data_IF_879065746625
#
_entry.id   IF_879065746625
#
_cell.length_a   1.000
_cell.length_b   1.000
_cell.length_c   1.000
_cell.angle_alpha   90.00
_cell.angle_beta   90.00
_cell.angle_gamma   90.00
#
_symmetry.space_group_name_H-M   'P 1'
#
loop_
_entity.id
_entity.type
_entity.pdbx_description
1 polymer ?
#
# COMPACT_ATOMS: atom_id res chain seq x y z
N UNK A 1 -5.82 32.37 49.52
CA UNK A 1 -6.04 31.13 49.48
C UNK A 1 -6.22 30.85 48.00
N UNK A 2 -5.27 30.81 47.28
CA UNK A 2 -4.98 30.96 45.58
C UNK A 2 -5.84 29.41 45.23
N UNK A 3 -6.66 29.26 44.85
CA UNK A 3 -6.93 28.24 44.22
C UNK A 3 -6.18 27.99 42.69
N UNK A 4 -4.91 27.51 42.73
CA UNK A 4 -4.47 26.90 41.68
C UNK A 4 -5.03 26.23 41.14
N UNK A 5 -6.15 26.43 40.48
CA UNK A 5 -6.49 25.62 39.48
C UNK A 5 -5.39 24.63 38.52
N UNK A 6 -5.01 23.73 38.22
CA UNK A 6 -3.89 22.95 37.45
C UNK A 6 -4.34 23.37 36.78
N UNK A 7 -3.71 24.30 35.61
CA UNK A 7 -4.19 24.82 34.35
C UNK A 7 -3.99 23.73 33.18
N UNK A 8 -3.46 22.38 33.43
CA UNK A 8 -2.45 21.31 32.61
C UNK A 8 -3.22 20.05 32.79
N UNK A 9 -4.77 19.82 32.69
CA UNK A 9 -4.69 18.23 32.15
C UNK A 9 -4.16 18.17 30.52
N UNK A 10 -3.19 16.96 31.04
CA UNK A 10 -2.45 16.72 29.76
C UNK A 10 -3.58 15.80 28.86
N UNK A 11 -3.61 16.16 27.82
CA UNK A 11 -4.45 15.65 27.21
C UNK A 11 -4.33 14.32 26.78
N UNK A 12 -3.52 13.72 26.79
CA UNK A 12 -2.82 12.29 26.49
C UNK A 12 -2.92 11.59 28.11
N UNK A 13 -3.52 12.31 29.47
CA UNK A 13 -3.79 10.92 30.68
C UNK A 13 -4.77 10.60 30.10
N UNK A 14 -4.29 9.23 30.47
CA UNK A 14 -4.97 8.03 30.10
C UNK A 14 -4.68 6.99 28.43
N UNK A 15 -5.42 6.21 28.33
CA UNK A 15 -4.93 5.35 26.82
C UNK A 15 -6.44 5.88 25.78
N UNK A 16 -5.80 6.85 25.52
CA UNK A 16 -6.70 7.78 24.74
C UNK A 16 -6.33 6.88 23.17
N UNK A 17 -5.29 7.02 22.82
CA UNK A 17 -4.90 6.02 21.48
C UNK A 17 -4.87 4.60 22.05
N UNK A 18 -5.80 4.23 20.66
CA UNK A 18 -5.74 2.79 20.93
C UNK A 18 -4.94 1.81 20.34
N UNK A 19 -5.00 0.50 20.39
CA UNK A 19 -4.03 -0.09 18.79
C UNK A 19 -2.87 0.19 18.76
N UNK A 20 -1.63 0.55 19.98
CA UNK A 20 -0.71 0.92 19.83
C UNK A 20 -0.38 2.23 19.71
N UNK A 21 -1.50 2.97 18.83
CA UNK A 21 -1.16 4.23 18.67
C UNK A 21 -0.33 5.30 19.69
N UNK A 22 0.39 6.23 19.03
CA UNK A 22 1.38 7.18 20.22
C UNK A 22 0.77 8.67 20.41
N UNK A 23 0.53 8.94 21.73
CA UNK A 23 -0.62 10.47 21.46
C UNK A 23 0.76 11.47 21.68
N UNK A 24 0.42 12.38 21.20
CA UNK A 24 0.90 13.97 20.99
C UNK A 24 -0.19 14.91 21.70
N UNK A 25 0.70 16.11 22.45
CA UNK A 25 -0.14 16.66 23.09
C UNK A 25 0.45 18.05 21.87
N UNK A 26 -0.86 18.48 21.60
CA UNK A 26 -0.36 19.80 20.66
C UNK A 26 -1.82 20.72 21.03
N UNK A 27 -0.93 22.08 22.12
CA UNK A 27 -1.39 22.70 22.94
C UNK A 27 -2.55 22.31 23.64
N UNK A 28 -3.80 22.20 23.90
CA UNK A 28 -4.99 22.24 24.61
C UNK A 28 -5.29 20.82 24.03
N UNK A 29 -5.16 20.36 23.21
CA UNK A 29 -5.69 18.70 22.38
C UNK A 29 -4.44 17.66 22.57
N UNK A 30 -5.05 17.00 21.79
CA UNK A 30 -4.45 15.56 21.63
C UNK A 30 -4.45 15.16 20.13
N UNK A 31 -3.39 14.84 19.40
CA UNK A 31 -3.29 14.18 18.50
C UNK A 31 -2.84 12.43 18.21
N UNK A 32 -3.81 11.28 17.67
CA UNK A 32 -2.58 9.94 18.10
C UNK A 32 -2.33 10.27 16.37
N UNK A 33 -0.74 9.35 16.73
CA UNK A 33 -0.45 8.94 15.45
C UNK A 33 -0.42 7.24 15.77
N UNK A 34 -1.40 7.15 14.54
CA UNK A 34 -1.59 5.31 14.36
C UNK A 34 -0.87 4.37 14.16
N UNK A 35 -0.66 3.43 14.56
CA UNK A 35 0.66 2.45 13.53
C UNK A 35 -0.42 2.05 12.73
N UNK A 36 0.17 1.22 11.23
CA UNK A 36 -0.95 0.71 10.40
C UNK A 36 -1.39 -0.60 10.70
N UNK A 37 -1.92 -1.34 10.96
CA UNK A 37 -3.27 -0.74 9.72
C UNK A 37 -4.37 0.06 10.00
N UNK A 38 -3.75 0.71 11.14
CA UNK A 38 -5.30 1.34 11.94
C UNK A 38 -5.63 3.29 12.08
N UNK A 39 -6.40 3.51 11.63
CA UNK A 39 -6.78 4.44 11.52
C UNK A 39 -8.01 5.06 12.32
N UNK A 40 -8.40 6.32 12.31
CA UNK A 40 -9.48 7.46 13.04
C UNK A 40 -8.67 8.31 14.03
N UNK A 41 -9.42 8.67 14.61
CA UNK A 41 -8.82 10.31 15.70
C UNK A 41 -8.31 9.30 16.84
N UNK A 42 -8.72 8.17 17.00
CA UNK A 42 -8.12 7.41 18.92
C UNK A 42 -7.27 5.85 17.99
N UNK A 43 -7.45 5.90 16.51
CA UNK A 43 -6.52 4.45 16.06
C UNK A 43 -7.61 3.12 16.51
N UNK A 44 -8.92 3.59 16.35
CA UNK A 44 -9.93 2.88 16.64
C UNK A 44 -10.59 2.01 15.42
N UNK A 45 -10.09 2.39 14.33
CA UNK A 45 -10.30 1.91 13.12
C UNK A 45 -9.54 0.70 12.58
N UNK A 46 -9.66 -0.27 11.88
CA UNK A 46 -8.97 -0.72 11.26
C UNK A 46 -9.11 -1.07 9.65
N UNK A 47 -8.21 -0.67 9.32
CA UNK A 47 -8.74 -0.47 7.53
C UNK A 47 -8.59 -1.58 6.53
N UNK A 48 -7.89 -2.42 7.04
CA UNK A 48 -7.25 -3.81 6.68
C UNK A 48 -8.63 -5.25 7.02
N UNK A 49 -9.54 -4.75 8.42
CA UNK A 49 -10.23 -6.08 9.10
C UNK A 49 -10.59 -6.90 8.07
N UNK A 50 -11.25 -6.31 6.91
CA UNK A 50 -12.30 -7.24 6.09
C UNK A 50 -11.09 -7.90 4.75
N UNK A 51 -10.37 -7.49 5.09
CA UNK A 51 -9.13 -7.75 3.70
C UNK A 51 -9.65 -7.23 2.56
N UNK A 52 -9.24 -5.94 2.26
CA UNK A 52 -10.31 -5.42 1.12
C UNK A 52 -9.70 -5.18 0.00
N UNK A 53 -8.64 -6.20 0.07
CA UNK A 53 -7.64 -6.48 -1.66
C UNK A 53 -8.12 -7.85 -1.63
N UNK A 54 -8.53 -8.11 -2.85
CA UNK A 54 -8.92 -9.24 -3.79
C UNK A 54 -7.63 -9.82 -4.24
N UNK A 55 -7.75 -10.93 -4.67
CA UNK A 55 -6.97 -12.25 -5.35
C UNK A 55 -5.24 -11.87 -4.84
N UNK A 56 -5.47 -12.36 -3.88
CA UNK A 56 -4.11 -11.94 -3.22
C UNK A 56 -2.84 -10.93 -2.86
N UNK A 57 -3.68 -9.68 -3.26
CA UNK A 57 -3.67 -8.27 -2.74
C UNK A 57 -3.20 -8.34 -1.41
N UNK A 58 -2.33 -7.48 -0.97
CA UNK A 58 -1.79 -6.75 0.60
C UNK A 58 -2.55 -5.61 0.54
N UNK A 59 -3.12 -5.37 2.03
CA UNK A 59 -3.59 -4.44 2.35
C UNK A 59 -2.70 -3.42 3.35
N UNK A 60 -2.83 -2.32 2.98
CA UNK A 60 -2.10 -1.42 3.89
C UNK A 60 -3.05 0.26 3.99
N UNK A 61 -1.93 0.94 5.28
CA UNK A 61 -2.60 1.88 5.45
C UNK A 61 -1.86 2.81 4.99
N UNK A 62 -2.39 3.85 3.84
CA UNK A 62 -2.30 5.13 3.20
C UNK A 62 -3.05 6.53 3.51
N UNK A 63 -2.20 6.97 4.24
CA UNK A 63 -2.85 8.21 5.46
C UNK A 63 -3.87 7.92 6.18
N UNK A 64 -4.93 8.35 5.84
CA UNK A 64 -6.32 7.81 6.52
C UNK A 64 -6.96 6.51 6.00
N UNK A 65 -7.07 6.28 4.60
CA UNK A 65 -7.53 4.97 3.68
C UNK A 65 -6.60 3.83 3.70
N UNK A 66 -7.24 2.97 3.21
CA UNK A 66 -6.68 1.54 3.03
C UNK A 66 -5.98 1.84 1.27
N UNK A 67 -4.84 1.46 1.13
CA UNK A 67 -4.58 0.85 -0.31
C UNK A 67 -4.22 -0.70 -0.42
N UNK A 68 -4.13 -0.95 -1.92
CA UNK A 68 -4.21 -2.59 -1.62
C UNK A 68 -2.84 -2.62 -2.81
N UNK A 69 -1.87 -3.39 -2.58
CA UNK A 69 -0.68 -3.66 -3.33
C UNK A 69 -1.23 -5.08 -4.30
N UNK A 70 -1.39 -5.05 -5.44
CA UNK A 70 -1.86 -5.92 -6.10
C UNK A 70 -0.74 -6.82 -6.30
N UNK A 71 -1.28 -8.06 -6.35
CA UNK A 71 -0.35 -8.95 -7.50
C UNK A 71 -1.07 -9.01 -8.95
N UNK A 72 -0.11 -9.15 -9.60
CA UNK A 72 -0.29 -9.41 -11.14
C UNK A 72 -0.72 -10.66 -11.13
N UNK A 73 -1.86 -10.50 -11.90
CA UNK A 73 -1.63 -9.67 -13.27
C UNK A 73 -2.95 -8.33 -12.42
N UNK A 74 -3.47 -8.65 -11.38
CA UNK A 74 -4.44 -7.96 -10.49
C UNK A 74 -4.10 -6.14 -10.42
N UNK A 75 -5.03 -5.54 -10.99
CA UNK A 75 -4.97 -3.88 -10.59
C UNK A 75 -6.36 -3.27 -9.97
N UNK A 76 -6.67 -2.18 -10.32
CA UNK A 76 -7.00 -1.20 -9.72
C UNK A 76 -7.56 -1.11 -7.79
N UNK A 77 -8.31 -0.33 -7.35
CA UNK A 77 -8.17 0.00 -5.83
C UNK A 77 -8.29 -1.43 -5.01
N UNK A 78 -9.20 -2.37 -5.65
CA UNK A 78 -9.34 -3.21 -4.74
C UNK A 78 -8.48 -4.39 -5.50
N UNK A 79 -7.85 -4.65 -6.52
CA UNK A 79 -7.34 -5.80 -7.28
C UNK A 79 -8.42 -6.43 -7.76
N UNK A 80 -9.48 -6.05 -7.74
CA UNK A 80 -10.95 -6.53 -8.11
C UNK A 80 -10.53 -7.19 -9.95
N UNK A 81 -9.56 -6.30 -10.94
CA UNK A 81 -9.38 -6.18 -12.03
C UNK A 81 -8.24 -6.90 -13.05
N UNK A 82 -8.29 -8.03 -13.59
CA UNK A 82 -7.09 -8.66 -14.20
C UNK A 82 -6.55 -8.00 -16.07
N UNK A 83 -5.36 -7.77 -15.61
CA UNK A 83 -4.80 -7.54 -17.11
C UNK A 83 -5.12 -9.09 -18.10
N UNK A 84 -5.97 -8.95 -19.08
CA UNK A 84 -6.43 -9.51 -19.70
C UNK A 84 -5.62 -9.20 -21.17
N UNK A 85 -3.88 -9.53 -20.84
CA UNK A 85 -3.30 -9.16 -21.61
C UNK A 85 -3.40 -10.68 -22.93
N UNK A 86 -4.43 -10.26 -23.30
CA UNK A 86 -4.62 -11.07 -25.04
C UNK A 86 -3.44 -10.21 -25.86
N UNK A 87 -2.74 -10.75 -26.06
CA UNK A 87 -2.13 -10.33 -27.65
C UNK A 87 -3.43 -10.31 -28.27
N UNK A 88 -3.65 -9.16 -28.98
CA UNK A 88 -4.70 -8.99 -29.98
C UNK A 88 -3.49 -9.10 -30.99
N UNK A 89 -4.57 -9.71 -32.25
CA UNK A 89 -3.91 -10.15 -33.42
C UNK A 89 -3.01 -9.09 -34.04
N UNK A 90 -3.33 -8.02 -33.81
CA UNK A 90 -2.74 -6.82 -34.57
C UNK A 90 -0.87 -6.62 -33.76
N UNK A 91 -1.22 -6.90 -31.85
CA UNK A 91 0.00 -7.15 -31.42
C UNK A 91 1.10 -8.13 -31.56
N UNK A 92 0.63 -9.49 -32.52
CA UNK A 92 1.22 -10.44 -32.71
C UNK A 92 2.10 -10.39 -33.81
N UNK A 93 1.86 -9.88 -34.63
CA UNK A 93 2.56 -8.72 -36.10
C UNK A 93 3.65 -8.23 -35.64
N UNK A 94 3.64 -7.45 -34.28
CA UNK A 94 4.78 -6.42 -34.12
C UNK A 94 5.86 -7.48 -33.31
N UNK A 95 5.48 -8.11 -32.86
CA UNK A 95 6.36 -9.32 -31.77
C UNK A 95 7.39 -10.38 -33.04
N UNK A 96 6.51 -11.11 -34.01
CA UNK A 96 7.05 -11.79 -35.25
C UNK A 96 8.11 -11.13 -36.12
N UNK A 97 8.01 -9.63 -35.84
CA UNK A 97 8.64 -8.71 -36.87
C UNK A 97 10.33 -8.78 -36.01
N UNK A 98 9.95 -8.52 -34.79
CA UNK A 98 11.05 -8.55 -33.49
C UNK A 98 11.54 -9.68 -33.47
N UNK A 99 11.18 -10.64 -33.67
CA UNK A 99 12.05 -12.05 -33.59
C UNK A 99 11.70 -12.64 -32.39
N UNK A 100 10.82 -12.14 -31.32
CA UNK A 100 10.63 -12.43 -29.63
C UNK A 100 9.15 -13.57 -29.73
N UNK A 101 9.92 -14.40 -28.84
CA UNK A 101 8.91 -15.57 -28.36
C UNK A 101 8.65 -15.27 -27.32
N UNK A 102 7.57 -14.57 -26.53
CA UNK A 102 6.98 -14.60 -25.36
C UNK A 102 6.66 -15.81 -24.75
N UNK A 103 7.63 -16.61 -24.18
CA UNK A 103 7.17 -17.77 -23.76
C UNK A 103 6.89 -17.24 -22.28
N UNK A 104 5.74 -18.32 -21.39
CA UNK A 104 5.14 -18.29 -20.22
C UNK A 104 6.51 -17.93 -19.31
N UNK A 105 7.39 -18.31 -19.44
CA UNK A 105 8.77 -17.94 -18.42
C UNK A 105 9.72 -16.83 -18.97
N UNK A 106 8.98 -15.49 -19.37
CA UNK A 106 9.34 -14.68 -19.94
C UNK A 106 9.01 -13.64 -19.33
N UNK A 107 7.84 -13.42 -18.99
CA UNK A 107 6.73 -12.75 -17.79
C UNK A 107 7.47 -12.83 -16.64
N UNK A 108 8.06 -13.83 -15.90
CA UNK A 108 9.04 -13.79 -15.00
C UNK A 108 10.46 -13.27 -14.34
N UNK A 109 11.02 -12.84 -15.44
CA UNK A 109 12.08 -12.17 -15.29
C UNK A 109 12.65 -10.75 -15.60
N UNK A 110 11.67 -9.76 -14.91
CA UNK A 110 13.23 -8.34 -14.99
C UNK A 110 13.12 -7.36 -16.11
N UNK A 111 11.76 -6.50 -15.46
CA UNK A 111 11.68 -5.49 -15.69
C UNK A 111 12.61 -4.27 -14.84
N UNK A 112 13.58 -4.86 -13.95
CA UNK A 112 13.67 -3.93 -12.59
C UNK A 112 15.45 -4.03 -12.93
N UNK A 113 16.30 -4.59 -13.86
CA UNK A 113 17.30 -4.84 -13.45
C UNK A 113 17.58 -5.46 -14.94
N UNK A 114 18.31 -4.69 -16.45
CA UNK A 114 18.97 -5.29 -17.39
C UNK A 114 19.81 -3.81 -17.88
N UNK A 115 20.58 -3.47 -17.41
CA UNK A 115 21.90 -3.45 -17.63
C UNK A 115 22.62 -4.87 -17.80
N UNK A 116 22.53 -5.48 -18.85
CA UNK A 116 23.12 -6.19 -19.38
C UNK A 116 24.24 -5.91 -20.31
N UNK A 117 25.19 -5.07 -20.13
CA UNK A 117 26.67 -6.55 -20.68
C UNK A 117 25.87 -6.80 -22.17
N UNK A 118 25.96 -5.87 -23.52
CA UNK A 118 25.89 -6.63 -24.71
C UNK A 118 27.49 -6.64 -25.27
N UNK A 119 27.75 -8.37 -24.67
CA UNK A 119 28.96 -9.03 -25.68
C UNK A 119 28.68 -8.99 -26.76
N UNK A 120 29.82 -8.86 -28.14
CA UNK A 120 29.74 -8.97 -28.99
C UNK A 120 29.71 -10.30 -29.35
N UNK A 121 29.06 -11.48 -30.22
CA UNK A 121 29.24 -11.96 -31.26
C UNK A 121 30.62 -12.43 -32.21
N UNK A 122 31.68 -12.49 -31.91
CA UNK A 122 32.85 -12.89 -33.29
C UNK A 122 32.84 -13.96 -33.87
#
# INVERSE_FOLDING_TARGET
MIIIFPSTLDPCTGDRCKNGGTCHVSGHIFNCVCRAPFSGVTCEENVCTDNPCLNGGTCYLDGSSFKCKCRRPYFEEKCDKETNMTITDELTEIVKDLNFTITDDDLIDNWTSRESSVSPIT
#
